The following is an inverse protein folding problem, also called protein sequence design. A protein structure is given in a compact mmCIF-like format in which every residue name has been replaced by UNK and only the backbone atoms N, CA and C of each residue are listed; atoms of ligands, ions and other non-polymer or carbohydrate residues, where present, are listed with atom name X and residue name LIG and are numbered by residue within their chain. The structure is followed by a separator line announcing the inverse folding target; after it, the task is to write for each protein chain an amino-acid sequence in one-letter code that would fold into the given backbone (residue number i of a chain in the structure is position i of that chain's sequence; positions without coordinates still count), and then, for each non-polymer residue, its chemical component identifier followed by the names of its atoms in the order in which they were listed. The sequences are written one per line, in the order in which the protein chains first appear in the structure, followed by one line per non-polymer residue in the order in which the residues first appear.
data_IF_261286133309
#
_entry.id   IF_261286133309
#
_cell.length_a   1.000
_cell.length_b   1.000
_cell.length_c   1.000
_cell.angle_alpha   90.00
_cell.angle_beta   90.00
_cell.angle_gamma   90.00
#
_symmetry.space_group_name_H-M   'P 1'
#
loop_
_entity.id
_entity.type
_entity.pdbx_description
1 polymer ?
#
# COMPACT_ATOMS: atom_id res chain seq x y z
N UNK A 1 6.25 5.39 -6.99
CA UNK A 1 7.87 4.72 -7.30
C UNK A 1 8.00 3.48 -6.02
N UNK A 2 7.91 2.83 -4.55
CA UNK A 2 8.25 1.80 -4.11
C UNK A 2 7.29 0.65 -4.90
N UNK A 3 5.96 0.50 -5.31
CA UNK A 3 4.65 -0.21 -5.67
C UNK A 3 5.69 -0.96 -7.15
N UNK A 4 6.20 -0.02 -8.40
CA UNK A 4 6.94 0.12 -9.59
C UNK A 4 8.07 -0.90 -9.52
N UNK A 5 8.72 -0.73 -8.73
CA UNK A 5 10.41 -1.72 -7.84
C UNK A 5 9.39 -2.78 -7.23
N UNK A 6 8.62 -2.69 -6.57
CA UNK A 6 8.18 -4.22 -6.47
C UNK A 6 7.24 -4.76 -7.13
N UNK A 7 6.56 -4.15 -8.24
CA UNK A 7 6.29 -5.22 -9.23
C UNK A 7 7.39 -5.70 -10.32
N UNK A 8 8.51 -4.63 -10.77
CA UNK A 8 9.72 -5.32 -11.33
C UNK A 8 10.23 -6.80 -11.00
N UNK A 9 10.57 -6.48 -9.44
CA UNK A 9 10.71 -7.78 -9.06
C UNK A 9 10.27 -8.67 -8.88
N UNK A 10 8.43 -9.12 -8.57
CA UNK A 10 8.05 -9.74 -8.68
C UNK A 10 7.59 -10.28 -9.99
N UNK A 11 7.73 -9.02 -11.01
CA UNK A 11 7.55 -9.95 -12.47
C UNK A 11 8.62 -10.99 -12.64
N UNK A 12 10.24 -10.49 -12.39
CA UNK A 12 10.87 -11.25 -13.24
C UNK A 12 10.69 -12.45 -12.34
N UNK A 13 10.51 -12.74 -11.32
CA UNK A 13 10.86 -13.73 -10.40
C UNK A 13 9.63 -15.04 -10.46
N UNK A 14 8.38 -14.17 -11.48
CA UNK A 14 7.24 -14.69 -12.42
C UNK A 14 8.24 -15.56 -13.62
N UNK A 15 8.22 -14.73 -14.50
CA UNK A 15 8.80 -15.24 -15.93
C UNK A 15 10.03 -15.89 -15.64
N UNK A 16 10.83 -15.97 -15.02
CA UNK A 16 11.97 -16.87 -14.28
C UNK A 16 11.35 -18.45 -13.74
N UNK A 17 10.20 -19.00 -13.28
CA UNK A 17 9.73 -19.63 -12.52
C UNK A 17 8.34 -20.51 -13.60
N UNK A 18 7.67 -19.32 -14.16
CA UNK A 18 6.85 -19.96 -15.18
C UNK A 18 6.71 -19.52 -16.63
N UNK A 19 5.95 -19.97 -17.81
CA UNK A 19 5.61 -19.63 -18.95
C UNK A 19 4.94 -18.05 -19.20
N UNK A 20 5.06 -18.06 -20.09
CA UNK A 20 4.97 -16.50 -20.35
C UNK A 20 3.73 -16.02 -19.80
N UNK A 21 1.94 -16.47 -20.15
CA UNK A 21 0.98 -16.37 -20.06
C UNK A 21 0.49 -16.83 -18.60
N UNK A 22 1.22 -17.93 -17.98
CA UNK A 22 1.08 -18.41 -16.43
C UNK A 22 1.44 -17.29 -15.42
N UNK A 23 3.06 -16.98 -15.82
CA UNK A 23 3.82 -15.95 -15.01
C UNK A 23 3.42 -14.59 -14.78
N UNK A 24 2.17 -13.84 -15.99
CA UNK A 24 1.48 -12.86 -15.64
C UNK A 24 -0.19 -13.40 -14.84
N UNK A 25 -0.43 -14.12 -14.92
CA UNK A 25 -1.45 -14.83 -14.32
C UNK A 25 -1.12 -15.31 -12.67
N UNK A 26 0.08 -15.24 -12.34
CA UNK A 26 0.49 -15.40 -10.88
C UNK A 26 1.50 -13.89 -10.68
N UNK A 27 1.82 -12.91 -11.15
CA UNK A 27 1.88 -12.09 -11.09
C UNK A 27 1.01 -11.39 -10.56
N UNK A 28 -0.39 -11.19 -11.37
CA UNK A 28 -1.51 -10.39 -11.08
C UNK A 28 -2.02 -10.57 -9.54
N UNK A 29 -1.80 -11.99 -9.45
CA UNK A 29 -2.03 -12.83 -8.29
C UNK A 29 -1.65 -12.14 -7.30
N UNK A 30 -0.24 -11.84 -7.29
CA UNK A 30 0.38 -11.66 -6.30
C UNK A 30 0.43 -9.96 -5.77
N UNK A 31 0.20 -9.36 -6.78
CA UNK A 31 0.38 -7.70 -6.65
C UNK A 31 -0.84 -7.02 -6.55
N UNK A 32 -1.80 -7.78 -7.20
CA UNK A 32 -3.40 -7.10 -7.19
C UNK A 32 -3.61 -6.41 -5.28
N UNK A 33 -3.69 -7.48 -4.82
CA UNK A 33 -3.95 -7.30 -3.01
C UNK A 33 -3.32 -5.77 -2.24
N UNK A 34 -2.18 -6.15 -2.72
CA UNK A 34 -1.44 -5.39 -2.29
C UNK A 34 -1.10 -3.71 -2.91
N UNK A 35 -1.57 -3.79 -4.70
CA UNK A 35 -1.53 -2.14 -5.02
C UNK A 35 -3.04 -2.10 -4.83
N UNK A 36 -4.38 -2.57 -4.51
CA UNK A 36 -5.55 -2.13 -3.84
C UNK A 36 -5.10 -1.49 -2.22
N UNK A 37 -4.34 -2.10 -1.55
CA UNK A 37 -4.63 -2.08 -0.58
C UNK A 37 -4.01 -0.29 -0.52
N UNK A 38 -2.73 -0.33 -1.47
CA UNK A 38 -2.09 1.72 -1.41
C UNK A 38 -2.94 2.08 -2.02
N UNK A 39 -4.16 1.71 -3.08
CA UNK A 39 -4.49 2.84 -4.07
C UNK A 39 -5.76 3.50 -2.87
N UNK A 40 -6.42 2.36 -1.96
CA UNK A 40 -7.50 2.93 -1.26
C UNK A 40 -6.44 3.54 0.24
N UNK A 41 -5.71 3.00 0.53
CA UNK A 41 -5.01 3.85 1.55
C UNK A 41 -4.39 5.68 1.05
N UNK A 42 -4.20 5.29 -0.07
CA UNK A 42 -3.44 6.75 -0.66
C UNK A 42 -5.19 7.59 -0.55
N UNK A 43 -6.23 7.23 -0.91
CA UNK A 43 -7.18 7.99 -1.57
C UNK A 43 -8.52 8.35 0.17
N UNK A 44 -7.80 7.46 0.83
CA UNK A 44 -8.28 7.40 2.05
C UNK A 44 -7.59 8.31 2.63
N UNK A 45 -6.44 9.02 2.29
CA UNK A 45 -5.68 9.89 3.06
C UNK A 45 -5.83 11.42 2.12
N UNK A 46 -6.05 11.19 1.01
CA UNK A 46 -6.41 11.91 -0.07
C UNK A 46 -7.82 12.63 0.44
N UNK A 47 -8.63 11.82 0.39
CA UNK A 47 -10.01 12.45 1.38
C UNK A 47 -9.88 13.41 2.68
N UNK A 48 -9.07 12.54 3.69
CA UNK A 48 -8.65 13.19 4.98
C UNK A 48 -8.01 14.45 4.97
N UNK A 49 -7.50 14.77 3.84
CA UNK A 49 -6.46 15.78 3.32
C UNK A 49 -7.58 17.27 2.93
N UNK A 50 -8.57 16.99 2.14
CA UNK A 50 -9.22 17.94 1.85
C UNK A 50 -10.46 18.17 2.64
N UNK A 51 -10.90 17.40 3.69
CA UNK A 51 -11.54 17.86 4.34
C UNK A 51 -11.78 19.51 4.69
N UNK A 52 -13.05 19.78 4.68
CA UNK A 52 -13.07 21.47 4.52
C UNK A 52 -13.82 21.63 6.41
N UNK A 53 -14.30 21.11 6.74
CA UNK A 53 -15.24 21.58 8.16
C UNK A 53 -14.44 21.64 8.79
N UNK A 54 -14.20 22.73 9.72
CA UNK A 54 -13.62 23.04 10.63
C UNK A 54 -13.63 21.69 12.14
N UNK A 55 -14.62 21.86 11.89
CA UNK A 55 -14.89 20.51 13.59
C UNK A 55 -14.17 19.20 13.71
N UNK A 56 -14.74 18.77 11.61
CA UNK A 56 -13.96 17.00 11.31
C UNK A 56 -12.13 17.73 11.54
N UNK A 57 -11.80 18.68 11.32
CA UNK A 57 -10.16 19.02 10.50
C UNK A 57 -9.60 19.18 12.76
N UNK A 58 -10.75 19.48 13.78
CA UNK A 58 -10.45 19.48 14.82
C UNK A 58 -10.11 18.22 15.21
N UNK A 59 -10.94 17.32 15.29
CA UNK A 59 -11.08 16.19 15.67
C UNK A 59 -9.71 15.23 14.33
N UNK A 60 -9.52 15.63 13.26
CA UNK A 60 -8.38 14.72 13.06
C UNK A 60 -7.06 14.79 13.52
N UNK A 61 -6.78 15.90 13.56
CA UNK A 61 -5.64 17.06 14.58
C UNK A 61 -5.60 16.05 15.77
N UNK A 62 -7.02 16.08 16.53
CA UNK A 62 -6.65 15.33 18.14
C UNK A 62 -6.36 14.15 17.88
N UNK A 63 -6.83 13.57 16.76
CA UNK A 63 -6.53 11.81 16.46
C UNK A 63 -5.04 11.62 16.26
N UNK A 64 -4.84 12.32 15.19
CA UNK A 64 -2.97 12.25 14.94
C UNK A 64 -2.22 12.52 16.03
N UNK A 65 -2.57 13.63 17.20
CA UNK A 65 -1.94 13.66 18.52
C UNK A 65 -1.91 12.43 19.49
N UNK A 66 -3.32 11.61 19.67
CA UNK A 66 -3.05 10.81 20.14
C UNK A 66 -2.75 9.65 19.83
N UNK A 67 -2.03 9.27 18.78
CA UNK A 67 -1.65 8.07 17.55
C UNK A 67 -0.69 7.54 18.70
N UNK A 68 -0.68 6.52 18.88
CA UNK A 68 0.84 5.87 19.05
C UNK A 68 1.63 5.89 18.25
N UNK A 69 2.91 6.38 18.77
CA UNK A 69 4.00 6.11 17.61
C UNK A 69 4.22 4.49 17.05
N UNK A 70 3.94 3.85 17.62
CA UNK A 70 3.34 2.38 17.28
C UNK A 70 3.18 1.86 16.13
N UNK A 71 1.43 2.71 15.96
CA UNK A 71 0.67 2.60 14.96
C UNK A 71 1.30 3.02 13.71
N UNK A 72 2.06 3.99 13.68
CA UNK A 72 2.91 4.99 12.76
C UNK A 72 3.86 3.81 12.15
N UNK A 73 4.50 3.02 13.18
CA UNK A 73 5.66 1.78 12.91
C UNK A 73 4.96 0.96 12.45
N UNK A 74 3.80 0.27 12.88
CA UNK A 74 3.45 -1.07 12.15
C UNK A 74 3.08 -0.61 10.85
N UNK A 75 2.15 0.59 10.22
CA UNK A 75 1.51 0.93 9.17
C UNK A 75 2.84 0.73 7.93
N UNK A 76 4.01 1.35 8.68
CA UNK A 76 5.26 1.08 7.49
C UNK A 76 5.94 0.02 7.35
N UNK A 77 6.02 -0.79 8.33
CA UNK A 77 6.15 -1.85 8.17
C UNK A 77 5.25 -3.30 7.40
N UNK A 78 4.29 -2.64 7.62
CA UNK A 78 3.01 -3.18 6.14
C UNK A 78 3.28 -2.97 5.18
N UNK A 79 3.42 -2.00 4.74
CA UNK A 79 3.61 -1.16 3.25
C UNK A 79 5.40 -1.61 3.05
N UNK A 80 6.28 -2.05 4.03
CA UNK A 80 8.02 -2.61 3.45
C UNK A 80 8.13 -4.20 3.56
N UNK A 81 6.88 -4.45 4.43
CA UNK A 81 6.68 -6.15 3.76
C UNK A 81 6.88 -6.98 2.82
N UNK A 82 8.03 -7.05 2.26
CA UNK A 82 8.32 -7.72 1.17
C UNK A 82 7.29 -8.84 0.57
N UNK A 83 6.99 -9.22 -0.12
CA UNK A 83 5.81 -10.07 -0.54
C UNK A 83 7.00 -11.36 -0.78
N UNK A 84 7.06 -12.82 0.17
CA UNK A 84 7.91 -13.59 -0.67
C UNK A 84 6.97 -14.28 -1.70
N UNK A 85 8.35 -14.72 -2.42
CA UNK A 85 7.60 -15.35 -3.62
C UNK A 85 8.35 -16.73 -3.52
#
# INVERSE_FOLDING_TARGET
ACQAIEDAYVLSECLDKYEIPEAFVEYQKLRLAKAHQVVRASWIVGKMAHLSNPILIGLRNQMLRLTPSSVNRKQNEQIFKLTKI
#
